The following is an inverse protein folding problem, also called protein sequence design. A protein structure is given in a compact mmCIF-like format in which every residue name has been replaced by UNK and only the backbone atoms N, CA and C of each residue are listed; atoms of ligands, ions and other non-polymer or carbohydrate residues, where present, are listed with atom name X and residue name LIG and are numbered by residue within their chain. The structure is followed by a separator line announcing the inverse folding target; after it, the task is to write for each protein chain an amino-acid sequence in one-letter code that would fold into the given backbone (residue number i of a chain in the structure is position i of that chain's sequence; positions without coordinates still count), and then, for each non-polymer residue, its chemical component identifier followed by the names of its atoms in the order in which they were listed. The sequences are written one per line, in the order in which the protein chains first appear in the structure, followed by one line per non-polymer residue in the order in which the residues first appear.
data_IF_750571971272
#
_entry.id   IF_750571971272
#
_cell.length_a   1.000
_cell.length_b   1.000
_cell.length_c   1.000
_cell.angle_alpha   90.00
_cell.angle_beta   90.00
_cell.angle_gamma   90.00
#
_symmetry.space_group_name_H-M   'P 1'
#
loop_
_entity.id
_entity.type
_entity.pdbx_description
1 polymer ?
#
# COMPACT_ATOMS: atom_id res chain seq x y z
N UNK A 1 6.57 -35.59 23.30
CA UNK A 1 7.14 -35.00 22.35
C UNK A 1 6.61 -33.80 21.46
N UNK A 2 7.35 -32.43 21.79
CA UNK A 2 6.72 -31.35 21.54
C UNK A 2 7.24 -31.12 19.61
N UNK A 3 6.18 -31.01 19.33
CA UNK A 3 5.93 -30.72 17.84
C UNK A 3 6.37 -29.19 17.90
N UNK A 4 8.45 -29.60 17.34
CA UNK A 4 8.55 -28.38 17.40
C UNK A 4 8.73 -28.35 16.24
N UNK A 5 7.94 -27.47 15.22
CA UNK A 5 7.57 -26.70 14.14
C UNK A 5 9.41 -26.63 13.71
N UNK A 6 9.59 -26.95 12.39
CA UNK A 6 10.71 -26.60 11.39
C UNK A 6 10.36 -26.22 10.19
N UNK A 7 11.04 -24.51 11.14
CA UNK A 7 10.56 -23.58 10.23
C UNK A 7 11.34 -23.25 8.89
N UNK A 8 12.92 -24.39 9.01
CA UNK A 8 13.49 -24.31 7.73
C UNK A 8 12.59 -25.23 6.39
N UNK A 9 12.03 -26.32 7.06
CA UNK A 9 11.46 -26.92 5.76
C UNK A 9 10.36 -26.11 5.56
N UNK A 10 9.46 -26.13 5.95
CA UNK A 10 8.48 -24.85 5.94
C UNK A 10 8.84 -23.62 4.68
N UNK A 11 9.69 -23.30 5.11
CA UNK A 11 10.74 -22.35 4.28
C UNK A 11 10.49 -22.51 2.90
N UNK A 12 11.43 -24.00 3.15
CA UNK A 12 11.60 -24.18 1.68
C UNK A 12 10.32 -24.86 1.03
N UNK A 13 9.57 -25.44 0.80
CA UNK A 13 8.11 -26.24 0.73
C UNK A 13 7.82 -24.71 -0.20
N UNK A 14 7.66 -23.70 0.57
CA UNK A 14 6.94 -22.45 0.22
C UNK A 14 7.79 -21.96 -0.40
N UNK A 15 8.75 -22.07 -0.57
CA UNK A 15 10.18 -21.56 -1.75
C UNK A 15 9.86 -21.93 -2.70
N UNK A 16 9.07 -23.48 -3.17
CA UNK A 16 9.09 -24.44 -4.03
C UNK A 16 7.84 -24.33 -4.73
N UNK A 17 6.80 -23.95 -3.68
CA UNK A 17 5.36 -23.36 -4.61
C UNK A 17 5.65 -21.92 -4.79
N UNK A 18 6.90 -21.32 -5.05
CA UNK A 18 6.42 -19.55 -4.85
C UNK A 18 6.00 -19.10 -5.96
N UNK A 19 4.08 -18.58 -5.95
CA UNK A 19 3.95 -18.21 -7.25
C UNK A 19 4.68 -17.32 -8.38
N UNK A 20 4.71 -17.27 -9.65
CA UNK A 20 5.43 -17.05 -10.88
C UNK A 20 4.68 -15.11 -9.94
N UNK A 21 6.11 -14.77 -9.79
CA UNK A 21 6.07 -13.13 -8.81
C UNK A 21 5.11 -12.80 -10.00
N UNK A 22 3.36 -12.13 -9.13
CA UNK A 22 2.65 -11.43 -9.53
C UNK A 22 2.79 -9.90 -9.85
N UNK A 23 4.15 -9.49 -10.57
CA UNK A 23 4.02 -8.32 -10.26
C UNK A 23 5.75 -8.08 -11.15
N UNK A 24 5.81 -6.47 -11.72
CA UNK A 24 7.21 -5.98 -11.87
C UNK A 24 8.04 -6.31 -10.08
N UNK A 25 9.21 -7.09 -10.62
CA UNK A 25 9.97 -7.31 -9.15
C UNK A 25 10.84 -5.79 -9.02
N UNK A 26 10.31 -4.98 -8.39
CA UNK A 26 10.75 -3.93 -7.24
C UNK A 26 12.39 -4.32 -7.06
N UNK A 27 13.56 -3.54 -7.73
CA UNK A 27 14.61 -4.00 -6.98
C UNK A 27 15.02 -2.63 -6.35
N UNK A 28 14.72 -2.56 -5.19
CA UNK A 28 15.10 -1.05 -3.97
C UNK A 28 16.49 -0.77 -4.65
N UNK A 29 16.85 0.71 -5.08
CA UNK A 29 18.20 1.24 -5.20
C UNK A 29 18.74 2.03 -3.80
N UNK A 30 17.93 1.75 -2.89
CA UNK A 30 18.32 1.90 -1.14
C UNK A 30 18.05 0.80 -0.44
N UNK A 31 18.55 1.04 0.78
CA UNK A 31 18.22 -0.42 2.01
C UNK A 31 16.66 0.23 2.24
N UNK A 32 16.16 -0.96 2.15
CA UNK A 32 14.99 -0.68 3.22
C UNK A 32 14.89 -0.74 4.49
N UNK A 33 13.67 0.13 5.02
CA UNK A 33 14.18 0.66 6.46
C UNK A 33 12.55 0.31 6.80
N UNK A 34 12.56 -0.16 8.17
CA UNK A 34 11.20 -0.81 8.71
C UNK A 34 10.11 0.87 8.05
N UNK A 35 10.11 1.43 8.14
CA UNK A 35 8.96 2.41 7.65
C UNK A 35 8.58 1.87 6.09
N UNK A 36 9.16 1.94 5.17
CA UNK A 36 9.51 1.25 4.44
C UNK A 36 8.53 0.10 4.15
N UNK A 37 8.71 -0.95 4.94
CA UNK A 37 8.21 -2.49 5.50
C UNK A 37 7.09 -1.93 5.90
N UNK A 38 6.55 -0.38 6.34
CA UNK A 38 4.83 -0.19 7.24
C UNK A 38 4.60 0.60 5.79
N UNK A 39 5.05 0.87 4.90
CA UNK A 39 4.23 1.34 3.89
C UNK A 39 3.93 0.20 2.28
N UNK A 40 4.81 -0.71 2.49
CA UNK A 40 4.68 -1.90 1.81
C UNK A 40 3.31 -2.62 2.15
N UNK A 41 3.01 -2.75 3.35
CA UNK A 41 2.05 -3.80 3.92
C UNK A 41 0.70 -2.90 4.39
N UNK A 42 0.64 -1.59 4.05
CA UNK A 42 -0.51 -0.78 3.74
C UNK A 42 -0.72 -0.51 2.41
N UNK A 43 -0.10 -1.50 1.15
CA UNK A 43 -0.27 -1.56 0.38
C UNK A 43 0.16 -0.17 -0.70
N UNK A 44 0.90 0.55 -0.12
CA UNK A 44 1.83 1.99 -0.38
C UNK A 44 2.71 1.18 -1.93
N UNK A 45 2.90 1.94 -2.53
CA UNK A 45 4.38 1.92 -3.48
C UNK A 45 5.50 2.70 -2.48
N UNK A 46 6.67 1.59 -3.28
CA UNK A 46 7.80 2.41 -2.50
C UNK A 46 8.26 3.72 -2.56
N UNK A 47 8.45 4.67 -1.83
CA UNK A 47 8.87 6.03 -2.51
C UNK A 47 9.94 6.39 -2.28
N UNK A 48 10.66 7.07 -3.18
CA UNK A 48 12.39 8.05 -3.51
C UNK A 48 12.90 7.89 -1.98
N UNK A 49 11.97 8.31 -0.79
CA UNK A 49 12.38 8.51 0.50
C UNK A 49 11.38 8.37 1.79
N UNK A 50 11.57 7.36 2.53
CA UNK A 50 10.38 6.57 3.56
C UNK A 50 9.92 7.75 4.33
N UNK A 51 8.33 7.37 4.00
CA UNK A 51 7.26 8.73 4.53
C UNK A 51 7.46 8.69 5.82
N UNK A 52 7.20 9.88 6.73
CA UNK A 52 6.68 9.86 7.58
C UNK A 52 5.26 9.04 8.38
N UNK A 53 5.69 8.23 9.69
CA UNK A 53 4.40 7.64 10.05
C UNK A 53 3.06 8.61 10.13
N UNK A 54 2.32 7.59 10.11
CA UNK A 54 1.03 8.52 9.84
C UNK A 54 0.38 8.39 11.43
N UNK A 55 0.29 9.71 11.95
CA UNK A 55 0.26 9.93 13.33
C UNK A 55 -0.77 9.94 13.65
N UNK A 56 -1.98 9.91 12.48
CA UNK A 56 -3.70 10.36 12.89
C UNK A 56 -4.08 8.60 11.83
N UNK A 57 -5.47 7.97 12.66
CA UNK A 57 -6.34 7.11 11.37
C UNK A 57 -7.37 7.80 11.63
N UNK A 58 -7.55 7.88 10.35
CA UNK A 58 -8.97 8.28 9.89
C UNK A 58 -9.80 7.33 9.26
N UNK A 59 -11.02 6.92 9.79
CA UNK A 59 -12.20 6.13 9.01
C UNK A 59 -12.73 7.22 8.30
N UNK A 60 -12.44 6.47 6.60
CA UNK A 60 -13.46 7.00 5.37
C UNK A 60 -14.30 5.84 5.19
N UNK A 61 -15.84 6.20 5.20
CA UNK A 61 -17.31 5.33 4.89
C UNK A 61 -17.26 6.16 3.15
N UNK A 62 -17.35 4.67 2.61
CA UNK A 62 -17.35 4.88 1.01
C UNK A 62 -19.08 4.56 0.40
N UNK A 63 -19.82 4.91 0.05
CA UNK A 63 -20.71 4.09 -0.98
C UNK A 63 -20.36 2.77 -1.64
N UNK A 64 -21.37 1.69 -1.66
CA UNK A 64 -20.94 0.40 -2.42
C UNK A 64 -20.51 0.89 -3.84
N UNK A 65 -21.33 1.93 -4.25
CA UNK A 65 -20.41 2.29 -5.91
C UNK A 65 -18.54 2.54 -6.14
N UNK A 66 -18.96 3.92 -4.83
CA UNK A 66 -18.00 4.04 -4.65
C UNK A 66 -16.48 3.33 -4.34
N UNK A 67 -17.08 2.41 -3.24
CA UNK A 67 -16.24 0.81 -3.17
C UNK A 67 -15.68 0.32 -4.46
N UNK A 68 -16.63 -0.07 -4.87
CA UNK A 68 -16.30 -0.80 -6.36
C UNK A 68 -15.31 -0.43 -7.51
N UNK A 69 -15.81 1.42 -7.62
CA UNK A 69 -14.43 2.16 -8.26
C UNK A 69 -13.46 2.06 -7.41
N UNK A 70 -13.21 2.08 -6.60
CA UNK A 70 -12.10 2.33 -5.73
C UNK A 70 -11.25 0.94 -5.73
N UNK A 71 -11.94 0.02 -5.54
CA UNK A 71 -11.32 -1.44 -5.83
C UNK A 71 -10.74 -1.87 -6.91
N UNK A 72 -11.10 -1.15 -8.49
CA UNK A 72 -11.07 -1.28 -9.43
C UNK A 72 -9.80 -0.26 -10.11
N UNK A 73 -9.78 0.40 -9.69
CA UNK A 73 -8.79 1.57 -10.03
C UNK A 73 -7.54 0.94 -9.21
N UNK A 74 -7.78 0.66 -7.58
CA UNK A 74 -6.55 0.23 -7.04
C UNK A 74 -5.85 -0.62 -7.49
N UNK A 75 -6.52 -2.07 -7.85
CA UNK A 75 -6.28 -3.33 -9.05
C UNK A 75 -5.68 -2.53 -10.41
N UNK A 76 -5.63 -1.54 -11.00
CA UNK A 76 -5.17 -1.37 -11.77
C UNK A 76 -3.67 -0.51 -11.81
N UNK A 77 -3.80 -0.16 -10.53
CA UNK A 77 -2.80 0.74 -10.05
C UNK A 77 -1.47 0.19 -9.23
N UNK A 78 -1.78 -1.09 -8.65
CA UNK A 78 -1.40 -2.07 -8.21
C UNK A 78 -0.99 -1.36 -6.37
N UNK A 79 -1.78 -0.89 -6.24
CA UNK A 79 -1.98 -0.19 -4.94
C UNK A 79 -2.88 -0.16 -3.87
N UNK A 80 -2.62 0.03 -2.67
CA UNK A 80 -3.91 -0.55 -1.94
C UNK A 80 -5.16 0.48 -1.88
N UNK A 81 -6.52 0.41 -1.53
CA UNK A 81 -7.90 0.91 -1.22
C UNK A 81 -7.38 2.25 -0.21
N UNK A 82 -6.78 2.32 0.49
CA UNK A 82 -6.51 3.36 1.06
C UNK A 82 -5.22 4.16 0.81
N UNK A 83 -4.35 3.84 -0.21
CA UNK A 83 -3.13 4.49 -0.55
C UNK A 83 -3.68 5.23 -1.95
N UNK A 84 -4.76 4.61 -2.50
CA UNK A 84 -5.83 5.56 -3.49
C UNK A 84 -6.72 6.35 -2.89
N UNK A 85 -7.36 6.42 -2.11
CA UNK A 85 -8.18 7.37 -1.56
C UNK A 85 -7.35 8.34 -0.75
N UNK A 86 -6.17 8.80 -0.49
CA UNK A 86 -5.27 9.91 0.06
C UNK A 86 -4.51 10.60 -1.23
N UNK A 87 -4.63 9.81 -2.29
CA UNK A 87 -4.05 10.31 -3.47
C UNK A 87 -5.42 11.24 -4.51
N UNK A 88 -6.39 10.42 -3.69
CA UNK A 88 -7.40 11.53 -4.70
C UNK A 88 -7.98 12.53 -3.85
N UNK A 89 -7.75 12.51 -2.40
CA UNK A 89 -8.09 13.25 -2.08
C UNK A 89 -6.77 14.83 -2.26
N UNK A 90 -5.54 14.45 -1.73
CA UNK A 90 -4.59 15.45 -2.44
C UNK A 90 -4.53 15.90 -3.78
N UNK A 91 -5.45 15.17 -4.89
CA UNK A 91 -5.48 15.64 -5.67
C UNK A 91 -6.76 17.13 -5.41
N UNK A 92 -8.05 16.57 -5.18
CA UNK A 92 -8.71 17.48 -4.86
C UNK A 92 -8.55 18.46 -4.45
N UNK A 93 -7.80 18.81 -2.99
CA UNK A 93 -7.22 19.92 -2.19
C UNK A 93 -6.55 20.33 -3.39
N UNK A 94 -5.20 19.89 -3.86
CA UNK A 94 -4.62 20.33 -4.86
C UNK A 94 -5.18 21.48 -5.79
N UNK A 95 -6.21 21.20 -6.45
CA UNK A 95 -7.30 21.03 -7.48
C UNK A 95 -8.20 22.44 -6.70
N UNK A 96 -8.85 22.20 -5.38
CA UNK A 96 -8.89 23.50 -4.62
C UNK A 96 -8.78 24.81 -4.34
N UNK A 97 -7.48 24.61 -3.98
CA UNK A 97 -6.01 25.44 -3.52
C UNK A 97 -6.15 26.95 -3.99
N UNK A 98 -6.46 27.10 -5.38
CA UNK A 98 -6.65 28.14 -6.62
C UNK A 98 -7.86 28.65 -6.57
N UNK A 99 -8.78 28.27 -6.06
CA UNK A 99 -9.72 29.24 -5.32
C UNK A 99 -9.98 29.80 -4.18
N UNK A 100 -9.86 31.54 -4.25
CA UNK A 100 -8.91 31.85 -3.26
C UNK A 100 -11.00 32.15 -2.43
N UNK A 101 -11.09 31.56 -1.29
CA UNK A 101 -11.89 32.11 -0.48
C UNK A 101 -12.56 33.20 -0.58
N UNK A 102 -13.72 33.44 -1.86
CA UNK A 102 -14.32 34.36 -1.45
C UNK A 102 -15.32 34.91 0.23
N UNK A 103 -14.30 35.81 1.13
CA UNK A 103 -15.17 36.12 2.14
C UNK A 103 -15.57 37.76 1.72
#
# INVERSE_FOLDING_TARGET
MTNETDWDKLSDEYAEHTPDIIGETIRPQRAITMDDIDDIFAGRPLAEKPRAKADVLYKAYLTADMDEQVRAQAAKEHIGKSALIRKALVAYLTANQTKPAIV
#
